data_IF_557384272652
#
_entry.id   IF_557384272652
#
_cell.length_a   1.000
_cell.length_b   1.000
_cell.length_c   1.000
_cell.angle_alpha   90.00
_cell.angle_beta   90.00
_cell.angle_gamma   90.00
#
_symmetry.space_group_name_H-M   'P 1'
#
loop_
_entity.id
_entity.type
_entity.pdbx_description
1 polymer ?
#
# COMPACT_ATOMS: atom_id res chain seq x y z
N UNK A 1 13.72 -8.99 -3.41
CA UNK A 1 14.54 -8.66 -1.55
C UNK A 1 13.23 -7.50 -0.84
N UNK A 2 13.91 -8.39 0.02
CA UNK A 2 12.84 -7.71 1.69
C UNK A 2 13.51 -6.82 2.82
N UNK A 3 13.36 -5.67 3.11
CA UNK A 3 14.20 -5.31 4.22
C UNK A 3 14.19 -5.94 5.77
N UNK A 4 15.14 -5.82 6.52
CA UNK A 4 15.59 -6.83 7.64
C UNK A 4 14.15 -6.46 8.70
N UNK A 5 14.08 -5.40 8.76
CA UNK A 5 12.91 -4.82 9.96
C UNK A 5 11.58 -5.51 9.74
N UNK A 6 11.44 -6.04 8.36
CA UNK A 6 10.38 -7.23 8.06
C UNK A 6 10.34 -8.49 9.08
N UNK A 7 11.77 -8.91 9.14
CA UNK A 7 12.29 -10.19 9.48
C UNK A 7 12.51 -9.67 10.99
N UNK A 8 12.92 -8.64 11.24
CA UNK A 8 13.26 -8.90 12.80
C UNK A 8 11.82 -8.37 13.66
N UNK A 9 10.74 -7.77 12.37
CA UNK A 9 9.55 -7.93 13.37
C UNK A 9 8.66 -9.25 13.38
N UNK A 10 9.00 -9.88 12.61
CA UNK A 10 8.48 -11.59 13.05
C UNK A 10 9.27 -12.48 13.63
N UNK A 11 10.76 -11.80 13.67
CA UNK A 11 11.49 -12.64 14.71
C UNK A 11 10.97 -12.21 16.43
N UNK A 12 10.82 -10.79 16.68
CA UNK A 12 10.36 -10.67 17.88
C UNK A 12 8.78 -11.35 18.34
N UNK A 13 7.85 -11.34 16.98
CA UNK A 13 6.82 -11.77 17.32
C UNK A 13 6.81 -13.27 17.93
N UNK A 14 7.81 -14.19 17.38
CA UNK A 14 7.90 -15.50 17.60
C UNK A 14 8.19 -15.34 18.94
N UNK A 15 9.82 -14.51 19.38
CA UNK A 15 10.02 -14.57 20.44
C UNK A 15 8.92 -13.99 21.53
N UNK A 16 7.92 -12.90 21.50
CA UNK A 16 6.82 -12.80 22.39
C UNK A 16 6.27 -13.96 22.74
N UNK A 17 5.67 -14.61 21.40
CA UNK A 17 4.65 -15.46 21.70
C UNK A 17 4.96 -16.49 21.71
N UNK A 18 6.10 -17.39 21.49
CA UNK A 18 6.67 -18.60 21.63
C UNK A 18 7.78 -18.93 22.07
N UNK A 19 8.59 -18.06 22.64
CA UNK A 19 9.60 -18.16 23.30
C UNK A 19 11.21 -17.84 22.65
N UNK A 20 12.21 -17.86 22.70
CA UNK A 20 13.38 -17.81 22.44
C UNK A 20 13.90 -19.01 22.21
N UNK A 21 13.62 -19.88 22.54
CA UNK A 21 13.98 -21.54 22.27
C UNK A 21 12.92 -22.00 21.12
N UNK A 22 11.65 -21.82 20.74
CA UNK A 22 11.32 -21.62 19.36
C UNK A 22 11.96 -21.03 18.40
N UNK A 23 12.60 -19.97 18.28
CA UNK A 23 13.27 -18.78 17.88
C UNK A 23 14.77 -19.29 16.97
N UNK A 24 15.66 -19.69 18.48
CA UNK A 24 17.05 -20.68 18.32
C UNK A 24 16.62 -22.31 17.17
N UNK A 25 15.26 -23.19 17.31
CA UNK A 25 15.23 -23.93 16.62
C UNK A 25 14.91 -23.63 15.13
N UNK A 26 14.14 -22.44 14.79
CA UNK A 26 14.10 -21.91 13.36
C UNK A 26 15.57 -20.69 13.11
N UNK A 27 16.01 -20.85 13.90
CA UNK A 27 17.48 -20.68 13.18
C UNK A 27 18.68 -21.33 12.50
N UNK A 28 18.16 -22.56 13.69
CA UNK A 28 19.27 -23.88 13.59
C UNK A 28 18.41 -24.54 12.31
N UNK A 29 17.28 -25.22 12.36
CA UNK A 29 16.27 -25.59 11.51
C UNK A 29 16.64 -25.27 10.00
N UNK A 30 16.70 -23.77 9.97
CA UNK A 30 16.82 -23.12 8.19
C UNK A 30 18.27 -22.66 7.91
N UNK A 31 19.34 -23.25 9.03
CA UNK A 31 20.75 -22.75 8.90
C UNK A 31 20.87 -21.12 8.55
N UNK A 32 19.94 -20.70 9.41
CA UNK A 32 20.27 -18.95 9.47
C UNK A 32 21.78 -18.13 10.00
N UNK A 33 22.82 -17.48 9.02
CA UNK A 33 23.66 -17.36 9.67
C UNK A 33 23.73 -16.57 10.60
N UNK A 34 22.62 -16.00 11.38
CA UNK A 34 22.49 -14.94 12.19
C UNK A 34 20.86 -15.24 12.82
N UNK A 35 20.84 -15.02 14.39
CA UNK A 35 19.73 -14.92 15.06
C UNK A 35 19.06 -13.44 15.06
N UNK A 36 19.57 -12.19 14.17
CA UNK A 36 18.97 -11.24 14.34
C UNK A 36 19.61 -10.74 13.10
N UNK A 37 17.97 -9.45 12.44
CA UNK A 37 17.98 -8.82 11.05
C UNK A 37 18.45 -7.51 11.47
N UNK A 38 19.78 -7.20 10.00
CA UNK A 38 19.90 -5.42 10.47
C UNK A 38 18.78 -5.16 9.64
N UNK A 39 18.36 -3.50 10.16
CA UNK A 39 16.82 -3.15 9.87
C UNK A 39 16.80 -2.58 8.26
N UNK A 40 18.15 -2.23 7.85
CA UNK A 40 18.51 -1.76 6.77
C UNK A 40 18.69 -1.83 5.63
N UNK A 41 19.19 -3.35 6.46
CA UNK A 41 20.18 -4.21 5.13
C UNK A 41 19.13 -5.36 4.09
N UNK A 42 19.18 -5.56 3.14
CA UNK A 42 18.28 -6.29 2.12
C UNK A 42 18.92 -8.12 2.58
N UNK A 43 17.19 -8.84 2.39
CA UNK A 43 17.16 -10.10 2.77
C UNK A 43 16.43 -10.78 1.57
N UNK A 44 16.83 -12.11 1.44
CA UNK A 44 16.08 -12.75 0.24
C UNK A 44 14.70 -13.11 0.64
N UNK A 45 13.21 -12.85 0.16
CA UNK A 45 11.79 -12.74 0.46
C UNK A 45 11.85 -14.09 0.74
N UNK A 46 12.26 -14.92 0.40
CA UNK A 46 12.35 -16.42 0.58
C UNK A 46 12.41 -16.79 2.25
N UNK A 47 12.96 -15.60 2.73
CA UNK A 47 13.48 -16.18 4.12
C UNK A 47 12.39 -16.22 5.05
N UNK A 48 11.27 -15.27 4.79
CA UNK A 48 10.04 -14.91 5.74
C UNK A 48 9.09 -16.67 5.77
N UNK A 49 9.03 -16.32 3.92
CA UNK A 49 8.12 -17.77 3.80
C UNK A 49 8.96 -19.17 4.82
N UNK A 50 10.08 -18.95 4.19
CA UNK A 50 10.66 -20.72 5.26
C UNK A 50 10.79 -20.80 6.62
N UNK A 51 10.73 -19.02 7.31
CA UNK A 51 10.02 -18.94 8.60
C UNK A 51 9.19 -19.56 8.93
N UNK A 52 7.88 -19.06 8.41
CA UNK A 52 6.66 -19.72 8.06
C UNK A 52 6.36 -20.84 8.11
N UNK A 53 6.98 -21.23 6.84
CA UNK A 53 6.71 -23.07 7.07
C UNK A 53 7.70 -23.92 8.14
N UNK A 54 9.03 -23.28 8.88
CA UNK A 54 9.12 -23.76 9.86
C UNK A 54 8.65 -23.95 11.09
N UNK A 55 8.06 -22.63 11.14
CA UNK A 55 7.07 -22.73 12.02
C UNK A 55 5.29 -23.36 12.40
N UNK A 56 5.13 -23.99 10.91
CA UNK A 56 4.27 -24.62 10.79
C UNK A 56 4.75 -26.13 11.10
N UNK A 57 5.56 -26.61 10.60
CA UNK A 57 6.38 -27.77 11.31
C UNK A 57 6.39 -27.68 12.49
N UNK A 58 7.13 -27.02 13.37
CA UNK A 58 7.87 -26.90 14.98
C UNK A 58 6.30 -27.10 15.78
N UNK A 59 5.32 -26.34 15.18
CA UNK A 59 4.21 -25.94 16.44
C UNK A 59 3.09 -26.71 15.85
N UNK A 60 2.54 -26.97 14.67
CA UNK A 60 1.69 -27.79 14.00
C UNK A 60 0.03 -27.10 14.97
N UNK A 61 0.23 -25.71 14.83
CA UNK A 61 -1.48 -24.85 15.21
C UNK A 61 -1.39 -24.44 14.03
N UNK A 62 -0.79 -24.04 12.88
CA UNK A 62 -1.62 -23.26 11.80
C UNK A 62 -0.83 -23.79 10.35
N UNK A 63 -0.98 -23.17 9.41
CA UNK A 63 -0.14 -23.31 8.12
C UNK A 63 1.08 -22.30 7.67
N UNK A 64 1.33 -22.40 6.98
CA UNK A 64 2.70 -20.93 6.41
C UNK A 64 1.66 -19.62 6.31
N UNK A 65 0.46 -19.70 5.64
CA UNK A 65 -0.39 -18.85 5.60
C UNK A 65 -0.61 -18.01 7.25
N UNK A 66 -1.03 -18.77 7.62
CA UNK A 66 -1.58 -18.65 9.51
C UNK A 66 -0.31 -17.61 9.91
N UNK A 67 1.00 -18.54 9.82
CA UNK A 67 2.07 -17.23 10.77
C UNK A 67 2.45 -16.21 9.72
N UNK A 68 2.12 -16.11 8.52
CA UNK A 68 2.28 -15.07 7.58
C UNK A 68 1.37 -13.48 7.99
N UNK A 69 0.07 -14.19 8.00
CA UNK A 69 -0.73 -13.38 8.82
C UNK A 69 -0.52 -12.97 9.82
N UNK A 70 -0.18 -13.74 11.03
CA UNK A 70 0.31 -13.43 12.26
C UNK A 70 1.43 -12.26 12.32
N UNK A 71 2.45 -12.08 11.13
CA UNK A 71 3.49 -11.78 11.32
C UNK A 71 3.11 -9.85 10.81
N UNK A 72 1.73 -10.36 9.77
CA UNK A 72 1.04 -8.71 9.00
C UNK A 72 0.46 -8.22 10.39
N UNK A 73 -0.10 -8.74 11.24
CA UNK A 73 -1.05 -8.39 11.92
C UNK A 73 -0.30 -7.62 13.24
N UNK A 74 0.83 -8.41 13.95
CA UNK A 74 1.68 -7.88 14.31
C UNK A 74 2.87 -7.15 14.27
N UNK A 75 3.17 -6.84 12.79
CA UNK A 75 3.83 -5.54 12.45
C UNK A 75 3.88 -4.24 12.68
N UNK A 76 2.38 -3.78 12.80
CA UNK A 76 2.30 -2.30 13.32
C UNK A 76 2.14 -2.54 15.08
N UNK A 77 2.76 -3.30 15.67
CA UNK A 77 3.08 -3.51 17.45
C UNK A 77 4.40 -3.18 17.37
N UNK A 78 5.01 -3.86 16.64
CA UNK A 78 6.80 -3.81 16.47
C UNK A 78 7.05 -2.67 16.15
N UNK A 79 6.21 -2.07 14.84
CA UNK A 79 6.77 -0.88 13.96
C UNK A 79 7.04 0.57 14.88
N UNK A 80 5.67 0.23 15.75
CA UNK A 80 5.51 1.17 16.83
C UNK A 80 6.60 1.86 17.49
N UNK A 81 7.41 1.20 17.98
CA UNK A 81 8.68 1.29 19.12
C UNK A 81 9.44 2.18 17.97
N UNK A 82 9.31 2.46 16.75
CA UNK A 82 10.11 3.41 16.03
C UNK A 82 9.61 4.83 16.19
N UNK A 83 7.98 4.75 16.63
CA UNK A 83 7.47 6.28 17.03
C UNK A 83 6.43 6.57 15.59
N UNK A 84 6.97 5.61 14.40
CA UNK A 84 5.61 5.90 13.48
C UNK A 84 4.04 6.18 13.64
N UNK A 85 3.89 5.72 14.84
CA UNK A 85 2.17 5.71 15.29
C UNK A 85 1.76 7.46 15.10
N UNK A 86 2.43 8.08 15.31
CA UNK A 86 2.12 9.50 15.21
C UNK A 86 2.05 9.40 13.97
N UNK A 87 2.50 9.41 13.07
CA UNK A 87 2.77 9.49 11.25
C UNK A 87 1.41 8.99 10.45
N UNK A 88 1.19 7.99 11.09
CA UNK A 88 -0.12 7.10 10.92
C UNK A 88 -1.18 7.40 11.27
N UNK A 89 -1.31 8.17 12.20
CA UNK A 89 -2.51 8.57 13.19
C UNK A 89 -2.40 10.22 12.68
N UNK A 90 -1.57 10.72 11.84
CA UNK A 90 -1.33 12.45 10.86
C UNK A 90 -2.16 11.81 9.76
N UNK A 91 -1.56 10.76 8.96
CA UNK A 91 -1.59 10.64 7.92
C UNK A 91 -3.64 10.63 7.40
N UNK A 92 -4.33 9.64 8.40
CA UNK A 92 -5.66 8.91 8.20
C UNK A 92 -6.26 9.16 9.71
N UNK A 93 -7.69 9.53 9.65
CA UNK A 93 -8.17 9.62 11.06
C UNK A 93 -9.15 8.29 11.72
N UNK A 94 -9.51 7.61 10.46
CA UNK A 94 -10.11 6.51 10.40
C UNK A 94 -9.52 5.40 9.74
N UNK A 95 -9.52 3.66 9.82
CA UNK A 95 -9.41 2.77 8.98
C UNK A 95 -9.76 2.90 7.63
N UNK A 96 -11.20 3.21 7.22
CA UNK A 96 -10.94 3.93 5.79
C UNK A 96 -10.51 4.67 5.02
N UNK A 97 -9.80 5.62 5.83
CA UNK A 97 -8.88 7.03 5.50
C UNK A 97 -7.61 6.35 5.39
N UNK A 98 -7.47 5.19 5.69
CA UNK A 98 -5.65 4.51 6.04
C UNK A 98 -5.85 4.16 4.82
N UNK A 99 -6.60 3.16 4.25
CA UNK A 99 -6.90 2.26 3.19
C UNK A 99 -6.54 3.39 1.70
N UNK A 100 -7.16 4.61 1.76
CA UNK A 100 -6.59 5.18 0.71
C UNK A 100 -5.58 5.88 0.53
N UNK A 101 -4.50 6.21 1.62
CA UNK A 101 -3.47 6.73 1.86
C UNK A 101 -1.88 5.87 2.17
N UNK A 102 -2.67 4.25 2.22
CA UNK A 102 -1.35 3.48 2.15
C UNK A 102 -0.41 3.70 0.75
N UNK A 103 -0.47 3.78 -0.07
CA UNK A 103 0.61 3.81 -1.31
C UNK A 103 1.58 5.16 -1.18
N UNK A 104 0.67 6.27 -0.36
CA UNK A 104 1.39 7.19 0.28
C UNK A 104 2.13 7.15 0.81
N UNK A 105 1.87 6.65 2.32
CA UNK A 105 2.95 5.98 3.17
C UNK A 105 3.98 5.21 2.39
N UNK A 106 3.84 4.04 1.81
CA UNK A 106 4.87 4.00 1.55
C UNK A 106 5.71 4.70 0.50
N UNK A 107 5.71 5.46 -0.66
CA UNK A 107 6.11 6.45 -1.62
C UNK A 107 7.03 7.14 -0.59
N UNK A 108 6.22 7.49 0.70
CA UNK A 108 7.25 8.90 1.82
C UNK A 108 8.31 8.01 2.29
N UNK A 109 8.23 6.53 2.88
CA UNK A 109 9.18 5.98 3.34
C UNK A 109 10.27 5.45 1.91
N UNK A 110 10.09 5.75 1.28
CA UNK A 110 11.21 5.67 0.10
C UNK A 110 12.56 6.04 0.46
N UNK A 111 11.97 7.93 1.29
CA UNK A 111 13.49 8.81 1.91
C UNK A 111 14.34 7.81 3.12
N UNK A 112 13.39 7.16 3.62
CA UNK A 112 14.34 5.50 4.74
C UNK A 112 14.50 4.70 4.21
N UNK A 113 13.57 3.95 3.16
CA UNK A 113 14.03 3.46 2.23
C UNK A 113 14.39 3.26 1.22
N UNK A 114 15.30 3.28 0.35
CA UNK A 114 15.03 3.86 -1.17
C UNK A 114 14.92 2.59 -2.17
N UNK A 115 15.31 1.68 -1.43
CA UNK A 115 14.92 0.57 -2.49
C UNK A 115 13.64 -0.01 -1.75
N UNK A 116 13.12 0.29 -1.46
CA UNK A 116 11.42 -0.44 -1.33
C UNK A 116 10.85 -0.79 -2.04
N UNK A 117 10.56 -1.88 -2.84
CA UNK A 117 9.35 -2.40 -3.52
C UNK A 117 8.19 -2.29 -2.60
N UNK A 118 7.17 -1.38 -2.64
CA UNK A 118 6.42 -1.01 -2.26
C UNK A 118 4.74 -1.80 -3.14
N UNK A 119 4.03 -2.75 -2.20
CA UNK A 119 2.64 -2.88 -3.03
C UNK A 119 1.75 -2.14 -3.38
N UNK A 120 1.04 -1.93 -4.16
CA UNK A 120 -0.03 -1.67 -4.24
C UNK A 120 -1.38 -1.26 -4.09
N UNK A 121 -1.56 -0.51 -3.21
CA UNK A 121 -3.14 -0.55 -2.84
C UNK A 121 -4.36 0.20 -3.20
N UNK A 122 -5.25 -0.01 -4.01
CA UNK A 122 -5.87 0.80 -4.90
C UNK A 122 -7.58 0.20 -4.29
N UNK A 123 -8.39 1.15 -3.82
CA UNK A 123 -9.67 1.12 -3.54
C UNK A 123 -10.45 1.42 -4.65
N UNK A 124 -11.20 0.67 -5.52
CA UNK A 124 -11.98 0.35 -6.43
C UNK A 124 -13.63 0.50 -5.99
N UNK A 125 -14.06 -0.10 -4.53
CA UNK A 125 -15.56 0.73 -4.40
C UNK A 125 -15.39 0.45 -3.36
N UNK A 126 -16.72 1.69 -2.87
CA UNK A 126 -16.73 1.47 -1.20
C UNK A 126 -18.22 1.45 -0.91
N UNK A 127 -18.83 1.25 0.07
CA UNK A 127 -20.35 1.16 0.54
C UNK A 127 -19.86 1.41 2.58
N UNK A 128 -20.99 1.47 2.67
CA UNK A 128 -21.51 1.51 4.10
C UNK A 128 -21.18 0.26 4.54
N UNK A 129 -21.14 -0.71 4.80
CA UNK A 129 -20.52 -1.90 4.92
C UNK A 129 -19.05 -2.48 4.99
N UNK A 130 -18.22 -1.65 3.91
CA UNK A 130 -16.93 -2.23 3.49
C UNK A 130 -16.47 -1.78 2.10
N UNK A 131 -15.00 -2.04 1.90
CA UNK A 131 -14.33 -1.71 0.74
C UNK A 131 -13.79 -2.56 -0.33
N UNK A 132 -13.86 -2.52 -1.47
CA UNK A 132 -13.23 -3.08 -2.16
C UNK A 132 -11.49 -2.94 -2.72
N UNK A 133 -10.74 -3.77 -2.15
CA UNK A 133 -9.35 -3.38 -2.23
C UNK A 133 -8.76 -4.26 -2.94
N UNK A 134 -7.83 -3.69 -4.33
CA UNK A 134 -7.05 -4.78 -5.50
C UNK A 134 -5.70 -4.07 -4.74
N UNK A 135 -4.91 -5.26 -4.54
CA UNK A 135 -3.38 -5.29 -3.56
C UNK A 135 -2.95 -6.26 -5.06
N UNK A 136 -1.97 -5.09 -5.69
CA UNK A 136 -1.32 -5.90 -6.43
C UNK A 136 0.65 -5.78 -5.88
N UNK A 137 1.20 -6.68 -6.31
CA UNK A 137 2.91 -7.25 -6.16
C UNK A 137 3.81 -7.85 -6.69
N UNK A 138 4.99 -7.05 -6.97
CA UNK A 138 5.93 -8.53 -7.41
C UNK A 138 6.22 -9.65 -6.55
N UNK A 139 5.74 -9.81 -5.42
CA UNK A 139 6.54 -10.22 -4.51
C UNK A 139 5.18 -11.86 -4.59
N UNK A 140 6.06 -12.85 -4.58
CA UNK A 140 4.96 -14.16 -4.38
C UNK A 140 4.43 -14.83 -3.18
N UNK A 141 3.53 -15.02 -2.53
CA UNK A 141 3.19 -15.94 -1.03
C UNK A 141 3.33 -14.56 0.10
N UNK A 142 2.54 -14.09 -0.43
CA UNK A 142 2.88 -12.69 0.30
C UNK A 142 1.49 -12.04 0.66
N UNK A 143 0.30 -12.78 -0.01
CA UNK A 143 -0.68 -12.50 0.23
C UNK A 143 -1.31 -12.25 1.77
N UNK A 144 -1.30 -13.33 2.73
CA UNK A 144 -1.66 -13.26 3.79
C UNK A 144 -1.00 -12.85 4.69
N UNK A 145 0.50 -12.32 4.43
CA UNK A 145 1.04 -11.16 5.17
C UNK A 145 0.24 -9.86 5.05
N UNK A 146 -0.28 -9.62 4.13
CA UNK A 146 -0.73 -8.24 3.30
C UNK A 146 -1.89 -8.43 4.31
N UNK A 147 -2.87 -9.07 4.20
CA UNK A 147 -4.06 -9.83 4.76
C UNK A 147 -3.77 -8.72 6.07
N UNK A 148 -3.05 -9.73 6.84
CA UNK A 148 -2.44 -9.88 8.03
C UNK A 148 -1.98 -8.18 8.67
N UNK A 149 -1.22 -7.52 7.55
CA UNK A 149 -0.76 -6.43 7.82
C UNK A 149 -2.24 -5.41 7.64
N UNK A 150 -3.01 -5.23 7.20
CA UNK A 150 -4.36 -4.89 6.69
C UNK A 150 -4.75 -4.76 8.45
N UNK A 151 -4.81 -6.16 8.78
CA UNK A 151 -6.05 -6.26 9.97
C UNK A 151 -5.15 -5.93 11.56
N UNK A 152 -3.78 -5.96 11.59
CA UNK A 152 -3.15 -5.32 12.25
C UNK A 152 -2.81 -3.65 12.18
N UNK A 153 -3.09 -3.05 11.57
CA UNK A 153 -3.10 -1.53 11.21
C UNK A 153 -4.83 -1.41 11.66
N UNK A 154 -5.58 -1.97 11.28
CA UNK A 154 -7.07 -1.69 11.64
C UNK A 154 -6.93 -1.88 13.34
N UNK A 155 -6.99 -2.61 13.68
CA UNK A 155 -6.46 -2.63 15.56
C UNK A 155 -5.42 -1.92 16.13
N UNK A 156 -4.42 -2.35 15.65
CA UNK A 156 -3.14 -1.45 16.45
C UNK A 156 -3.29 0.14 16.24
N UNK A 157 -3.85 0.96 14.99
CA UNK A 157 -4.11 2.77 15.26
C UNK A 157 -5.00 2.88 15.12
N UNK A 158 -6.21 2.19 15.00
CA UNK A 158 -7.47 2.72 14.82
C UNK A 158 -8.67 1.72 15.27
N UNK A 159 -8.53 1.15 16.39
CA UNK A 159 -8.76 0.07 17.40
C UNK A 159 -10.04 -0.57 16.70
N UNK A 160 -10.15 -0.71 15.65
CA UNK A 160 -11.45 -1.60 14.41
C UNK A 160 -10.61 -2.70 14.44
N UNK A 161 -11.99 -3.58 15.34
CA UNK A 161 -11.64 -5.38 15.86
C UNK A 161 -12.87 -5.70 14.86
N UNK A 162 -13.64 -4.95 14.36
CA UNK A 162 -15.28 -5.64 13.69
C UNK A 162 -14.69 -5.75 12.23
N UNK A 163 -13.52 -6.62 11.51
CA UNK A 163 -12.98 -6.59 10.79
C UNK A 163 -13.17 -7.72 10.21
N UNK A 164 -13.67 -8.25 8.54
CA UNK A 164 -13.17 -9.47 7.63
C UNK A 164 -12.48 -8.89 6.53
N UNK A 165 -11.95 -9.88 6.17
CA UNK A 165 -11.12 -9.86 4.74
C UNK A 165 -11.80 -11.26 3.63
N UNK A 166 -12.12 -11.06 2.64
CA UNK A 166 -12.58 -12.05 2.25
C UNK A 166 -11.77 -11.80 0.72
N UNK A 167 -11.33 -13.04 0.27
CA UNK A 167 -10.48 -12.74 -1.53
C UNK A 167 -12.00 -13.18 -2.28
N UNK A 168 -11.50 -12.06 -2.84
CA UNK A 168 -13.00 -12.31 -4.33
C UNK A 168 -12.33 -12.58 -5.63
N UNK A 169 -11.23 -12.11 -5.85
CA UNK A 169 -10.38 -12.86 -6.71
C UNK A 169 -8.73 -12.91 -6.06
N UNK A 170 -8.02 -14.30 -6.85
CA UNK A 170 -6.97 -15.03 -6.69
C UNK A 170 -6.12 -15.14 -8.19
N UNK A 171 -5.37 -14.31 -8.85
CA UNK A 171 -4.80 -14.37 -9.70
C UNK A 171 -2.86 -13.59 -9.37
N UNK A 172 -2.36 -15.04 -8.81
CA UNK A 172 -1.27 -14.76 -9.04
C UNK A 172 -0.13 -16.36 -9.86
N UNK A 173 0.97 -15.32 -10.18
CA UNK A 173 1.49 -15.83 -11.57
C UNK A 173 2.96 -16.09 -11.09
N UNK A 174 3.85 -16.28 -11.71
CA UNK A 174 5.32 -15.99 -11.36
C UNK A 174 5.87 -15.05 -11.27
N UNK A 175 5.23 -14.27 -11.87
CA UNK A 175 5.47 -12.98 -11.89
C UNK A 175 5.11 -11.71 -11.34
N UNK A 176 3.66 -11.72 -10.86
CA UNK A 176 3.03 -10.95 -9.98
C UNK A 176 2.04 -11.56 -9.44
N UNK A 177 1.56 -11.00 -8.22
CA UNK A 177 0.38 -11.05 -7.32
C UNK A 177 -0.76 -10.06 -7.40
N UNK A 178 -2.00 -10.35 -7.70
CA UNK A 178 -3.12 -9.54 -7.87
C UNK A 178 -3.93 -10.07 -7.12
N UNK A 179 -4.75 -9.32 -6.29
CA UNK A 179 -5.56 -9.93 -5.00
C UNK A 179 -6.90 -8.77 -5.37
N UNK A 180 -7.85 -9.19 -5.17
CA UNK A 180 -9.08 -8.32 -5.25
C UNK A 180 -9.55 -8.95 -3.50
N UNK A 181 -9.55 -8.09 -2.61
CA UNK A 181 -10.04 -7.94 -1.24
C UNK A 181 -11.70 -7.43 -0.89
N UNK A 182 -12.51 -7.89 -0.56
CA UNK A 182 -13.27 -7.56 0.25
C UNK A 182 -13.31 -7.14 1.63
N UNK A 183 -12.78 -6.06 2.06
CA UNK A 183 -12.86 -5.55 3.67
C UNK A 183 -14.17 -4.90 4.38
N UNK A 184 -14.80 -6.24 5.16
CA UNK A 184 -16.24 -5.58 5.92
C UNK A 184 -15.97 -4.93 7.14
N UNK A 185 -16.55 -3.75 7.37
CA UNK A 185 -16.17 -3.12 8.57
C UNK A 185 -17.71 -1.88 9.29
N UNK A 186 -17.57 -1.72 9.90
CA UNK A 186 -18.23 -0.25 9.92
C UNK A 186 -17.71 1.27 9.37
N UNK A 187 -18.48 1.06 8.01
CA UNK A 187 -18.13 2.36 7.40
C UNK A 187 -18.99 3.16 7.13
N UNK A 188 -20.09 3.42 8.07
CA UNK A 188 -20.57 4.22 8.19
C UNK A 188 -20.43 5.88 8.16
N UNK A 189 -18.59 6.11 8.27
CA UNK A 189 -18.19 7.12 8.08
C UNK A 189 -18.22 7.90 6.70
N UNK A 190 -18.72 6.99 5.74
CA UNK A 190 -18.67 7.06 4.82
C UNK A 190 -20.26 7.76 3.91
N UNK A 191 -20.05 9.26 4.20
CA UNK A 191 -21.13 9.81 3.34
C UNK A 191 -20.61 10.06 2.11
N UNK A 192 -21.76 9.09 1.82
CA UNK A 192 -22.12 9.04 0.29
C UNK A 192 -22.31 10.27 -0.21
N UNK A 193 -21.19 10.94 -1.20
CA UNK A 193 -21.20 12.06 -1.91
C UNK A 193 -22.56 12.50 -2.22
N UNK A 194 -23.75 11.33 -2.59
CA UNK A 194 -25.23 12.31 -2.42
C UNK A 194 -25.43 12.94 -1.81
N UNK A 195 -25.37 12.88 -0.05
CA UNK A 195 -25.35 13.26 1.20
C UNK A 195 -24.92 14.96 1.25
N UNK A 196 -24.07 15.28 1.14
CA UNK A 196 -23.83 16.46 0.35
C UNK A 196 -25.16 17.30 0.00
N UNK A 197 -25.87 17.62 0.74
CA UNK A 197 -26.76 18.49 0.06
C UNK A 197 -25.89 19.41 -1.31
N UNK A 198 -26.35 19.21 -2.37
CA UNK A 198 -25.44 19.96 -3.32
C UNK A 198 -26.33 21.46 -3.54
N UNK A 199 -25.94 22.56 -2.02
CA UNK A 199 -26.08 23.93 -2.00
C UNK A 199 -25.45 24.07 -3.18
N UNK A 200 -25.72 25.34 -4.35
CA UNK A 200 -25.36 25.19 -5.31
C UNK A 200 -23.63 25.90 -4.84
N UNK A 201 -22.81 24.87 -5.34
CA UNK A 201 -21.29 25.08 -5.13
C UNK A 201 -21.02 26.39 -6.47
N UNK A 202 -20.44 27.12 -6.26
CA UNK A 202 -20.62 29.13 -7.09
C UNK A 202 -20.31 28.21 -8.77
N UNK A 203 -20.95 28.07 -9.19
CA UNK A 203 -20.08 28.02 -11.19
C UNK A 203 -18.69 28.54 -11.05
N UNK A 204 -17.68 27.63 -10.95
CA UNK A 204 -16.19 28.30 -11.56
C UNK A 204 -16.04 27.73 -13.03
N UNK A 205 -15.78 28.70 -13.55
CA UNK A 205 -15.49 28.52 -15.01
C UNK A 205 -13.98 27.86 -15.51
N UNK A 206 -13.77 26.89 -16.51
CA UNK A 206 -12.75 26.43 -16.53
C UNK A 206 -11.51 27.93 -16.59
N UNK A 207 -11.42 28.70 -17.65
CA UNK A 207 -10.74 29.97 -17.30
C UNK A 207 -9.98 30.24 -15.95
N UNK A 208 -11.30 30.25 -14.85
CA UNK A 208 -11.03 30.53 -13.40
C UNK A 208 -10.14 29.67 -12.70
N UNK A 209 -10.42 28.16 -13.23
CA UNK A 209 -9.70 27.02 -12.47
C UNK A 209 -8.18 27.12 -12.89
N UNK A 210 -8.05 26.89 -14.19
CA UNK A 210 -6.11 27.08 -14.65
C UNK A 210 -5.83 28.85 -14.16
N UNK A 211 -6.52 29.36 -13.63
CA UNK A 211 -5.52 30.57 -13.40
C UNK A 211 -5.51 30.45 -12.02
N UNK A 212 -6.01 29.71 -11.26
CA UNK A 212 -6.10 28.92 -9.95
C UNK A 212 -5.16 28.12 -9.70
N UNK A 213 -5.10 27.40 -10.55
CA UNK A 213 -3.89 26.26 -10.80
C UNK A 213 -2.96 26.22 -12.06
N UNK A 214 -2.16 27.32 -11.84
CA UNK A 214 -1.32 27.32 -12.91
C UNK A 214 -0.31 26.29 -13.61
N UNK A 215 -0.36 24.64 -12.45
CA UNK A 215 0.49 24.36 -12.73
C UNK A 215 -0.57 22.70 -12.94
N UNK A 216 -1.24 23.07 -14.18
CA UNK A 216 -2.47 21.64 -14.26
C UNK A 216 -2.42 21.64 -16.03
N UNK A 217 -2.73 20.36 -16.43
CA UNK A 217 -2.72 19.75 -17.69
C UNK A 217 -3.85 19.31 -17.43
N UNK A 218 -4.89 19.35 -19.16
CA UNK A 218 -6.26 18.43 -18.85
C UNK A 218 -6.36 17.93 -20.19
N UNK A 219 -6.78 16.94 -19.57
CA UNK A 219 -6.27 15.89 -20.92
C UNK A 219 -7.73 14.99 -21.59
N UNK A 220 -7.51 14.61 -22.78
CA UNK A 220 -9.01 13.76 -23.49
C UNK A 220 -8.25 11.80 -22.91
N UNK A 221 -9.65 11.34 -23.08
CA UNK A 221 -9.54 10.01 -23.40
C UNK A 221 -8.92 9.19 -24.66
N UNK A 222 -7.95 10.11 -25.38
CA UNK A 222 -6.87 9.45 -26.16
C UNK A 222 -5.78 10.06 -25.79
N UNK A 223 -5.38 10.69 -24.44
CA UNK A 223 -3.97 11.22 -23.61
C UNK A 223 -3.72 12.05 -24.29
N UNK A 224 -4.27 12.81 -25.36
CA UNK A 224 -4.05 14.32 -25.55
C UNK A 224 -4.17 15.27 -24.84
N UNK A 225 -3.14 16.47 -24.65
CA UNK A 225 -3.04 17.55 -24.13
C UNK A 225 -4.04 18.66 -24.79
N UNK A 226 -5.52 18.64 -23.79
CA UNK A 226 -6.34 19.45 -24.55
C UNK A 226 -6.35 21.01 -23.50
N UNK A 227 -5.81 21.42 -22.41
CA UNK A 227 -5.44 22.49 -22.14
C UNK A 227 -4.33 22.51 -21.08
N UNK A 228 -3.60 23.53 -20.81
CA UNK A 228 -2.31 23.51 -19.88
C UNK A 228 -2.17 24.86 -19.23
N UNK A 229 -2.36 24.61 -17.71
CA UNK A 229 -2.07 25.98 -16.68
C UNK A 229 -0.79 26.78 -17.22
N UNK A 230 -1.44 28.52 -16.94
CA UNK A 230 -0.30 29.28 -17.56
C UNK A 230 1.04 29.47 -17.11
N UNK A 231 1.46 28.58 -16.17
CA UNK A 231 2.66 28.65 -15.73
C UNK A 231 3.31 27.27 -16.57
N UNK A 232 2.80 26.12 -16.46
CA UNK A 232 3.23 25.08 -16.86
C UNK A 232 4.16 25.60 -19.11
N UNK A 233 3.03 26.43 -19.37
CA UNK A 233 2.82 26.53 -20.73
C UNK A 233 3.70 28.06 -20.61
N UNK A 234 4.35 28.15 -19.76
CA UNK A 234 5.54 29.04 -19.85
C UNK A 234 7.22 28.55 -19.83
N UNK A 235 7.15 26.92 -19.42
CA UNK A 235 8.29 26.58 -19.91
C UNK A 235 8.85 26.09 -21.21
N UNK A 236 7.55 25.88 -21.93
CA UNK A 236 7.88 25.79 -23.40
C UNK A 236 7.97 27.08 -23.99
N UNK A 237 8.79 27.24 -25.08
CA UNK A 237 8.88 28.28 -26.39
C UNK A 237 7.52 28.61 -26.86
N UNK A 238 7.14 29.92 -26.88
CA UNK A 238 5.31 30.11 -27.60
C UNK A 238 5.92 29.79 -29.41
N UNK A 239 6.67 29.15 -29.45
CA UNK A 239 6.71 28.26 -31.08
C UNK A 239 5.86 27.18 -30.73
N UNK A 240 6.60 26.22 -29.72
CA UNK A 240 5.89 25.15 -29.70
C UNK A 240 4.20 25.18 -29.21
N UNK A 241 3.75 24.10 -30.25
CA UNK A 241 2.55 23.73 -30.53
C UNK A 241 2.47 22.61 -29.67
N UNK A 242 1.58 22.72 -28.20
CA UNK A 242 1.11 21.03 -27.15
C UNK A 242 0.15 21.07 -27.35
N UNK A 243 -1.33 21.74 -27.43
CA UNK A 243 -2.41 21.83 -27.23
C UNK A 243 -2.19 20.26 -28.69
N UNK A 244 -3.25 19.62 -27.99
CA UNK A 244 -3.37 18.07 -29.38
C UNK A 244 -1.82 17.35 -29.34
N UNK A 245 -1.23 17.53 -28.57
CA UNK A 245 -0.45 16.22 -28.86
C UNK A 245 -0.34 15.16 -27.50
N UNK A 246 0.18 13.91 -27.67
CA UNK A 246 0.07 13.09 -26.87
C UNK A 246 1.11 13.05 -25.58
N UNK A 247 0.21 13.38 -24.05
CA UNK A 247 1.47 13.93 -23.11
C UNK A 247 2.70 13.16 -23.16
N UNK A 248 2.83 11.68 -23.35
CA UNK A 248 3.80 11.12 -23.24
C UNK A 248 5.28 11.23 -24.43
N UNK A 249 4.81 12.84 -25.34
CA UNK A 249 5.58 12.92 -26.08
C UNK A 249 6.33 14.11 -25.40
N UNK A 250 5.72 14.81 -24.35
CA UNK A 250 5.65 15.98 -23.84
C UNK A 250 6.32 16.07 -22.41
N UNK A 251 5.81 15.10 -21.83
CA UNK A 251 6.14 15.02 -20.37
C UNK A 251 6.11 13.29 -19.96
N UNK A 252 7.21 12.92 -19.55
CA UNK A 252 7.45 11.83 -18.69
C UNK A 252 6.80 11.85 -17.19
N UNK A 253 5.96 10.63 -17.04
CA UNK A 253 5.77 10.43 -15.95
C UNK A 253 6.63 9.59 -14.91
N UNK A 254 7.02 10.21 -13.81
CA UNK A 254 8.28 9.64 -13.10
C UNK A 254 7.84 8.63 -12.25
N UNK A 255 6.36 8.77 -11.53
CA UNK A 255 5.88 8.00 -10.52
C UNK A 255 4.72 8.13 -10.17
N UNK A 256 3.77 6.91 -10.66
CA UNK A 256 4.01 5.56 -10.70
C UNK A 256 5.23 5.20 -11.83
N UNK A 257 6.13 4.40 -12.03
CA UNK A 257 6.73 3.94 -13.09
C UNK A 257 5.91 3.25 -14.38
N UNK A 258 4.58 3.49 -15.09
CA UNK A 258 3.74 3.27 -15.96
C UNK A 258 4.02 3.93 -17.27
N UNK A 259 3.68 2.84 -18.17
CA UNK A 259 3.13 3.90 -19.63
C UNK A 259 1.53 4.32 -19.21
N UNK A 260 1.73 5.67 -19.59
CA UNK A 260 0.15 6.34 -19.50
C UNK A 260 -0.69 5.91 -20.17
N UNK A 261 -1.58 5.28 -19.63
CA UNK A 261 -3.24 5.03 -20.64
C UNK A 261 -4.42 5.22 -20.39
N UNK A 262 -5.42 5.53 -20.83
CA UNK A 262 -6.73 6.42 -20.07
C UNK A 262 -7.14 5.02 -18.50
N UNK A 263 -7.23 4.18 -18.88
CA UNK A 263 -7.92 3.05 -17.97
C UNK A 263 -6.58 3.13 -16.82
N UNK A 264 -5.29 3.22 -17.21
CA UNK A 264 -4.32 3.31 -16.01
C UNK A 264 -4.16 4.07 -15.12
N UNK A 265 -4.64 5.78 -15.10
CA UNK A 265 -3.97 7.16 -15.04
C UNK A 265 -6.00 7.34 -14.17
#
# INVERSE_FOLDING_TARGET
MLYGIILDSARDFIILTYGLNTWRRVVHDLKLPSDTFDLFTHYSENIILHISDCLADILHEGTRDTYLEYFGQDFFRYFNNFGYHKLFRIAARNFRDFLFVIDQLHDSNRFTFPQMRSPIFHVTEEDDTGITLEYKSVRQGFTHYAMGSLLGAAKTLFKETNIRLYIRNDLSTSDYTHIVLWIQFDNRTYQSPNLRNSSCLPHITGLTFFKVFPFSILMDSSINIRYMGGNIRKVFPTTTVIIGRPLNEVFRLIRPDIHVEWDKV
#
